data_IF_628908288017
#
_entry.id   IF_628908288017
#
_cell.length_a   1.000
_cell.length_b   1.000
_cell.length_c   1.000
_cell.angle_alpha   90.00
_cell.angle_beta   90.00
_cell.angle_gamma   90.00
#
_symmetry.space_group_name_H-M   'P 1'
#
loop_
_entity.id
_entity.type
_entity.pdbx_description
1 polymer ?
#
# COMPACT_ATOMS: atom_id res chain seq x y z
N UNK A 1 8.01 -17.35 -8.23
CA UNK A 1 8.27 -15.84 -8.36
C UNK A 1 7.43 -15.77 -7.28
N UNK A 2 8.22 -15.35 -6.11
CA UNK A 2 7.84 -14.47 -4.71
C UNK A 2 7.69 -13.24 -5.05
N UNK A 3 6.49 -12.35 -4.19
CA UNK A 3 6.77 -11.00 -4.32
C UNK A 3 7.83 -10.37 -3.60
N UNK A 4 8.75 -9.19 -4.36
CA UNK A 4 9.13 -8.75 -3.27
C UNK A 4 8.68 -7.41 -2.66
N UNK A 5 8.72 -7.56 -1.40
CA UNK A 5 7.95 -6.86 -0.57
C UNK A 5 8.78 -5.25 -0.29
N UNK A 6 8.35 -4.01 -0.32
CA UNK A 6 8.80 -3.05 0.05
C UNK A 6 8.27 -2.76 1.55
N UNK A 7 8.73 -2.81 3.08
CA UNK A 7 8.45 -1.95 3.99
C UNK A 7 8.74 -0.30 3.92
N UNK A 8 7.33 -0.07 4.75
CA UNK A 8 7.48 1.09 4.64
C UNK A 8 8.44 2.05 6.00
N UNK A 9 9.32 3.26 5.70
CA UNK A 9 9.95 3.73 6.92
C UNK A 9 8.82 4.55 7.65
N UNK A 10 8.17 4.77 7.42
CA UNK A 10 7.43 5.32 8.54
C UNK A 10 6.42 3.90 9.71
N UNK A 11 7.06 3.19 9.80
CA UNK A 11 6.90 1.80 10.18
C UNK A 11 7.34 1.89 11.69
N UNK A 12 7.42 2.65 12.58
CA UNK A 12 7.55 2.71 14.24
C UNK A 12 7.06 1.38 14.94
N UNK A 13 7.57 0.89 16.02
CA UNK A 13 7.66 -0.04 16.94
C UNK A 13 6.18 0.87 17.18
N UNK A 14 5.52 1.90 17.27
CA UNK A 14 4.44 2.18 18.11
C UNK A 14 3.58 2.84 17.64
N UNK A 15 3.95 2.84 16.41
CA UNK A 15 2.54 3.93 15.38
C UNK A 15 1.79 2.84 14.76
N UNK A 16 0.60 3.34 14.67
CA UNK A 16 -0.45 2.44 13.69
C UNK A 16 -0.31 2.14 11.95
N UNK A 17 1.06 2.67 11.47
CA UNK A 17 0.52 2.83 10.08
C UNK A 17 1.90 1.92 9.59
N UNK A 18 1.88 0.89 9.42
CA UNK A 18 2.87 -0.56 9.03
C UNK A 18 2.30 -0.90 7.69
N UNK A 19 2.69 -0.17 6.49
CA UNK A 19 2.58 -1.05 5.54
C UNK A 19 3.57 -0.94 4.52
N UNK A 20 3.41 -2.33 3.45
CA UNK A 20 4.41 -3.28 2.68
C UNK A 20 3.56 -3.14 1.31
N UNK A 21 4.30 -2.99 0.42
CA UNK A 21 4.32 -2.97 -1.17
C UNK A 21 5.33 -3.85 -1.76
N UNK A 22 4.51 -4.36 -2.39
CA UNK A 22 5.04 -5.40 -3.87
C UNK A 22 4.61 -4.74 -5.18
N UNK A 23 5.93 -3.94 -5.80
CA UNK A 23 5.57 -3.85 -7.22
C UNK A 23 5.49 -4.98 -7.99
N UNK A 24 5.01 -4.91 -9.29
CA UNK A 24 4.74 -5.52 -10.35
C UNK A 24 6.27 -6.27 -11.08
N UNK A 25 6.58 -7.74 -10.89
CA UNK A 25 7.55 -8.26 -11.28
C UNK A 25 7.23 -8.93 -12.62
N UNK A 26 6.89 -8.51 -13.87
CA UNK A 26 6.95 -8.89 -15.20
C UNK A 26 5.31 -8.49 -15.77
N UNK A 27 4.82 -8.80 -17.09
CA UNK A 27 3.48 -9.07 -17.86
C UNK A 27 2.71 -9.14 -17.03
N UNK A 28 1.26 -8.36 -16.32
CA UNK A 28 -0.47 -9.13 -15.91
C UNK A 28 0.06 -8.94 -14.37
N UNK A 29 1.14 -8.87 -13.93
CA UNK A 29 1.42 -9.35 -12.12
C UNK A 29 0.72 -7.54 -11.60
N UNK A 30 -0.10 -7.77 -10.42
CA UNK A 30 -0.20 -6.75 -9.77
C UNK A 30 0.38 -5.79 -8.64
N UNK A 31 0.27 -5.09 -8.56
CA UNK A 31 0.88 -4.46 -7.25
C UNK A 31 -0.01 -4.77 -6.12
N UNK A 32 0.42 -4.96 -5.31
CA UNK A 32 0.11 -5.42 -4.04
C UNK A 32 0.21 -4.66 -2.33
N UNK A 33 -0.71 -4.01 -1.97
CA UNK A 33 -0.49 -3.95 -0.44
C UNK A 33 -0.85 -4.52 0.33
N UNK A 34 -0.18 -4.62 1.99
CA UNK A 34 -1.10 -5.16 2.99
C UNK A 34 -0.15 -4.53 3.97
N UNK A 35 -0.96 -4.79 5.17
CA UNK A 35 -0.84 -4.38 6.48
C UNK A 35 0.57 -5.52 7.13
N UNK A 36 1.45 -4.48 7.55
CA UNK A 36 3.08 -4.83 7.72
C UNK A 36 2.41 -5.92 9.33
N UNK A 37 1.40 -5.39 9.96
CA UNK A 37 1.45 -6.11 11.50
C UNK A 37 0.48 -7.35 11.41
N UNK A 38 0.10 -7.96 10.07
CA UNK A 38 -1.00 -8.79 10.01
C UNK A 38 -0.80 -9.28 8.23
N UNK A 39 0.32 -9.95 8.46
CA UNK A 39 0.88 -10.60 6.44
C UNK A 39 0.08 -11.83 6.32
N UNK A 40 -0.27 -12.34 7.03
CA UNK A 40 -1.03 -13.88 6.79
C UNK A 40 -2.53 -13.36 6.25
N UNK A 41 -2.99 -12.11 6.40
CA UNK A 41 -4.71 -11.43 5.59
C UNK A 41 -3.96 -11.62 4.29
N UNK A 42 -4.96 -11.55 3.62
CA UNK A 42 -4.69 -11.28 2.27
C UNK A 42 -4.56 -9.76 1.81
N UNK A 43 -3.37 -9.76 1.17
CA UNK A 43 -3.06 -7.72 0.41
C UNK A 43 -4.59 -7.65 -0.55
N UNK A 44 -4.34 -6.44 -0.53
CA UNK A 44 -5.32 -5.34 -1.68
C UNK A 44 -4.19 -5.90 -2.85
N UNK A 45 -4.98 -6.48 -4.03
CA UNK A 45 -4.28 -6.09 -5.23
C UNK A 45 -4.61 -5.19 -6.12
N UNK A 46 -3.99 -4.71 -6.90
CA UNK A 46 -3.97 -3.39 -8.02
C UNK A 46 -3.40 -3.68 -9.29
N UNK A 47 -4.68 -2.85 -10.29
CA UNK A 47 -3.22 -3.06 -11.97
C UNK A 47 -2.47 -1.62 -11.54
N UNK A 48 -1.33 -1.90 -12.63
CA UNK A 48 -0.48 -0.94 -12.41
C UNK A 48 -1.14 0.41 -12.36
N UNK A 49 -2.16 0.84 -13.66
CA UNK A 49 -2.64 1.96 -13.67
C UNK A 49 -3.86 2.67 -12.66
N UNK A 50 -4.36 1.15 -11.90
CA UNK A 50 -5.25 1.97 -10.70
C UNK A 50 -4.34 2.27 -9.36
N UNK A 51 -3.36 1.26 -9.01
CA UNK A 51 -2.22 1.90 -8.26
C UNK A 51 -1.78 3.52 -8.45
N UNK A 52 -2.03 3.88 -9.71
CA UNK A 52 -1.30 5.20 -9.92
C UNK A 52 -2.24 6.06 -9.61
N UNK A 53 -3.05 5.71 -9.71
CA UNK A 53 -4.61 6.80 -9.72
C UNK A 53 -5.00 7.44 -8.21
N UNK A 54 -5.00 5.73 -7.72
CA UNK A 54 -4.73 5.64 -6.03
C UNK A 54 -3.63 6.55 -5.42
N UNK A 55 -2.78 6.27 -5.86
CA UNK A 55 -1.25 7.31 -4.92
C UNK A 55 -1.60 8.50 -5.56
N UNK A 56 -2.21 8.80 -6.34
CA UNK A 56 -2.42 10.10 -6.83
C UNK A 56 -3.34 11.18 -6.27
N UNK A 57 -5.04 9.61 -5.88
CA UNK A 57 -5.94 10.89 -5.03
C UNK A 57 -4.92 10.53 -3.46
N UNK A 58 -4.14 9.60 -3.07
CA UNK A 58 -4.11 9.78 -1.68
C UNK A 58 -2.97 11.05 -1.12
N UNK A 59 -2.26 11.08 -1.93
CA UNK A 59 -1.32 12.48 -2.35
C UNK A 59 -1.87 13.30 -1.67
N UNK A 60 -3.20 13.66 -2.71
CA UNK A 60 -3.99 14.62 -2.52
C UNK A 60 -5.36 14.81 -1.68
N UNK A 61 -5.18 13.99 -0.51
CA UNK A 61 -5.76 14.07 0.40
C UNK A 61 -5.86 14.82 1.70
N UNK A 62 -6.14 16.31 1.35
CA UNK A 62 -6.17 16.88 2.57
C UNK A 62 -7.51 16.63 3.12
N UNK A 63 -6.50 16.15 4.51
CA UNK A 63 -7.59 15.39 5.96
C UNK A 63 -8.54 16.43 5.76
N UNK A 64 -9.78 15.03 5.68
CA UNK A 64 -10.94 15.58 5.83
C UNK A 64 -11.49 15.76 7.35
N UNK A 65 -10.80 17.35 8.00
CA UNK A 65 -11.35 17.90 9.30
C UNK A 65 -12.66 17.89 8.86
N UNK A 66 -13.51 16.90 9.40
CA UNK A 66 -14.87 17.07 9.74
C UNK A 66 -14.90 18.11 10.96
N UNK A 67 -15.17 19.51 10.53
CA UNK A 67 -15.52 20.32 11.40
C UNK A 67 -17.28 20.09 12.16
N UNK A 68 -16.73 19.62 13.45
CA UNK A 68 -17.87 19.82 14.30
C UNK A 68 -18.11 21.08 14.73
#
# INVERSE_FOLDING_TARGET
MTPHWTRSSYCDSAGPDCVEVALPSGPGAAVRLRDSKTPARPALAFEPGAWSEFVGQVGRATVFSSSS
#
